data_IF_512645154974
#
_entry.id   IF_512645154974
#
_cell.length_a   1.000
_cell.length_b   1.000
_cell.length_c   1.000
_cell.angle_alpha   90.00
_cell.angle_beta   90.00
_cell.angle_gamma   90.00
#
_symmetry.space_group_name_H-M   'P 1'
#
loop_
_entity.id
_entity.type
_entity.pdbx_description
1 polymer ?
#
# COMPACT_ATOMS: atom_id res chain seq x y z
N UNK A 1 -15.90 -8.76 -5.17
CA UNK A 1 -16.02 -8.78 -3.82
C UNK A 1 -15.35 -8.12 -3.03
N UNK A 2 -16.39 -8.13 -1.83
CA UNK A 2 -16.07 -6.88 -0.67
C UNK A 2 -15.21 -7.33 0.53
N UNK A 3 -13.80 -6.75 0.84
CA UNK A 3 -13.19 -7.15 1.97
C UNK A 3 -13.99 -6.01 2.59
N UNK A 4 -14.12 -6.74 4.20
CA UNK A 4 -14.20 -6.44 5.02
C UNK A 4 -12.78 -5.54 6.19
N UNK A 5 -13.44 -4.82 7.23
CA UNK A 5 -12.47 -4.58 7.92
C UNK A 5 -11.31 -5.41 8.51
N UNK A 6 -11.86 -7.16 9.14
CA UNK A 6 -11.11 -7.81 9.51
C UNK A 6 -10.03 -8.08 8.64
N UNK A 7 -10.71 -8.42 6.87
CA UNK A 7 -10.08 -8.83 5.60
C UNK A 7 -8.57 -7.71 5.89
N UNK A 8 -8.93 -6.85 5.75
CA UNK A 8 -7.89 -5.68 5.96
C UNK A 8 -6.91 -5.88 6.79
N UNK A 9 -6.92 -6.20 8.09
CA UNK A 9 -6.40 -6.43 8.65
C UNK A 9 -5.88 -7.30 8.91
N UNK A 10 -5.91 -8.58 8.18
CA UNK A 10 -5.06 -9.79 7.87
C UNK A 10 -4.05 -9.39 6.42
N UNK A 11 -4.79 -8.47 5.28
CA UNK A 11 -4.12 -8.59 3.70
C UNK A 11 -2.95 -7.52 4.55
N UNK A 12 -2.73 -6.51 5.13
CA UNK A 12 -2.14 -5.45 5.57
C UNK A 12 -0.89 -5.82 7.03
N UNK A 13 -1.71 -6.88 7.89
CA UNK A 13 -1.10 -7.04 8.80
C UNK A 13 -1.03 -5.38 10.12
N UNK A 14 -2.41 -4.88 9.88
CA UNK A 14 -2.70 -3.83 10.85
C UNK A 14 -2.77 -4.29 12.15
N UNK A 15 -1.92 -3.35 12.72
CA UNK A 15 -1.99 -3.59 14.12
C UNK A 15 -2.55 -2.61 14.83
N UNK A 16 -3.02 -2.57 16.50
CA UNK A 16 -3.60 -1.43 17.26
C UNK A 16 -3.01 -0.03 16.91
N UNK A 17 -1.92 -0.40 17.14
CA UNK A 17 -1.10 1.16 16.73
C UNK A 17 -1.20 1.84 15.27
N UNK A 18 -1.05 0.99 14.24
CA UNK A 18 -1.30 1.33 12.84
C UNK A 18 -3.29 1.78 12.91
N UNK A 19 -3.97 1.07 13.59
CA UNK A 19 -5.00 1.99 13.29
C UNK A 19 -5.41 3.18 14.12
N UNK A 20 -4.40 3.84 15.20
CA UNK A 20 -3.96 4.90 15.30
C UNK A 20 -3.51 6.03 14.63
N UNK A 21 -3.18 5.92 13.67
CA UNK A 21 -2.51 6.57 12.46
C UNK A 21 -3.11 7.24 10.95
N UNK A 22 -3.21 8.41 10.94
CA UNK A 22 -3.83 8.54 9.65
C UNK A 22 -3.32 7.62 8.46
N UNK A 23 -4.48 7.25 7.72
CA UNK A 23 -4.85 6.16 7.02
C UNK A 23 -5.28 7.03 5.54
N UNK A 24 -4.49 6.38 4.24
CA UNK A 24 -4.57 6.74 2.95
C UNK A 24 -5.26 5.18 2.50
N UNK A 25 -6.13 5.40 2.21
CA UNK A 25 -6.68 3.77 1.27
C UNK A 25 -6.94 3.88 -0.13
N UNK A 26 -5.84 3.25 -0.61
CA UNK A 26 -5.85 3.46 -2.37
C UNK A 26 -6.37 2.65 -2.92
N UNK A 27 -7.62 2.84 -3.93
CA UNK A 27 -7.90 1.99 -5.04
C UNK A 27 -8.85 1.35 -3.86
N UNK A 28 -9.65 2.13 -2.71
CA UNK A 28 -10.98 1.54 -1.66
C UNK A 28 -11.80 0.44 -2.35
N UNK A 29 -12.35 0.87 -3.25
CA UNK A 29 -13.80 0.22 -4.74
C UNK A 29 -14.27 0.75 -3.71
N UNK A 30 -15.69 -0.19 -3.95
CA UNK A 30 -16.85 -0.35 -2.35
C UNK A 30 -16.82 -1.38 -1.49
N UNK A 31 -15.15 -1.13 -0.62
CA UNK A 31 -14.95 -1.59 0.28
C UNK A 31 -15.56 -1.72 1.51
N UNK A 32 -16.13 -2.28 2.43
CA UNK A 32 -16.66 -1.75 3.55
C UNK A 32 -16.18 -1.29 4.43
N UNK A 33 -14.35 -1.10 4.44
CA UNK A 33 -13.39 -1.13 5.20
C UNK A 33 -13.81 0.19 5.94
N UNK A 34 -13.60 1.25 4.53
CA UNK A 34 -13.91 2.97 4.99
C UNK A 34 -14.89 3.35 5.93
N UNK A 35 -15.99 2.72 5.83
CA UNK A 35 -17.15 2.99 6.71
C UNK A 35 -16.84 2.36 8.30
N UNK A 36 -15.99 1.10 8.36
CA UNK A 36 -16.61 0.23 9.53
C UNK A 36 -15.41 0.83 10.18
N UNK A 37 -14.17 1.39 9.46
CA UNK A 37 -12.81 2.01 10.16
C UNK A 37 -13.26 3.48 10.41
N UNK A 38 -14.32 4.28 9.89
CA UNK A 38 -14.15 5.67 10.77
C UNK A 38 -15.43 5.21 11.81
N UNK A 39 -16.41 3.99 11.78
CA UNK A 39 -17.08 3.64 12.96
C UNK A 39 -16.59 3.54 14.08
N UNK A 40 -14.92 2.73 13.91
CA UNK A 40 -13.88 2.64 14.71
C UNK A 40 -13.40 3.68 15.55
N UNK A 41 -13.47 4.91 14.87
CA UNK A 41 -12.77 6.20 15.26
C UNK A 41 -11.31 6.05 14.32
N UNK A 42 -10.86 5.73 13.33
CA UNK A 42 -10.23 5.60 12.31
C UNK A 42 -9.80 6.94 11.61
N UNK A 43 -9.08 7.49 11.27
CA UNK A 43 -8.80 8.28 10.61
C UNK A 43 -8.58 7.69 9.01
N UNK A 44 -9.41 7.75 7.86
CA UNK A 44 -9.15 7.24 7.10
C UNK A 44 -9.66 7.78 5.67
N UNK A 45 -8.87 8.02 4.93
CA UNK A 45 -9.21 8.93 3.20
C UNK A 45 -9.10 7.61 2.61
N UNK A 46 -10.12 7.81 1.48
CA UNK A 46 -10.01 6.75 0.72
C UNK A 46 -10.19 7.42 -1.30
N UNK A 47 -9.09 6.77 -1.91
CA UNK A 47 -9.09 8.00 -3.17
C UNK A 47 -8.97 6.49 -4.07
N UNK A 48 -8.92 6.88 -5.72
CA UNK A 48 -9.07 5.97 -6.65
C UNK A 48 -8.12 6.03 -7.37
N UNK A 49 -7.94 5.86 -8.80
CA UNK A 49 -6.98 6.02 -9.88
C UNK A 49 -6.94 7.37 -10.41
N UNK A 50 -8.79 7.96 -10.79
CA UNK A 50 -8.47 9.08 -11.24
C UNK A 50 -7.68 10.08 -10.84
N UNK A 51 -7.28 10.27 -9.71
CA UNK A 51 -6.40 10.81 -8.90
C UNK A 51 -5.28 10.98 -9.33
N UNK A 52 -4.23 9.89 -10.24
CA UNK A 52 -3.54 9.99 -10.49
C UNK A 52 -2.77 10.99 -11.66
N UNK A 53 -1.80 11.54 -12.16
CA UNK A 53 -0.29 10.75 -11.84
C UNK A 53 0.12 11.67 -10.19
N UNK A 54 -0.59 12.04 -9.54
CA UNK A 54 -0.41 12.93 -8.82
C UNK A 54 -1.54 13.39 -7.69
N UNK A 55 -1.31 13.19 -6.49
CA UNK A 55 -2.65 13.47 -5.44
C UNK A 55 -2.89 15.08 -5.02
N UNK A 56 -3.52 15.63 -4.79
CA UNK A 56 -3.75 16.86 -4.21
C UNK A 56 -3.61 16.28 -2.13
N UNK A 57 -2.32 15.99 -2.31
CA UNK A 57 -2.11 15.72 -0.91
C UNK A 57 -0.77 16.21 -0.72
N UNK A 58 -0.77 16.61 0.29
CA UNK A 58 1.05 17.29 0.74
C UNK A 58 1.62 15.84 0.82
N UNK A 59 2.75 16.31 1.07
CA UNK A 59 4.13 15.72 1.05
C UNK A 59 3.83 15.02 2.98
N UNK A 60 4.11 13.59 2.77
CA UNK A 60 3.64 12.99 4.62
C UNK A 60 2.50 13.77 5.32
N UNK A 61 1.23 13.50 4.43
CA UNK A 61 0.06 13.64 5.14
C UNK A 61 -0.39 12.77 5.68
N UNK A 62 -0.10 11.68 5.48
CA UNK A 62 -0.45 10.38 6.11
C UNK A 62 0.56 9.74 6.74
N UNK A 63 0.12 8.76 7.42
CA UNK A 63 1.28 8.07 8.04
C UNK A 63 1.18 6.83 7.64
N UNK A 64 0.09 5.97 6.99
CA UNK A 64 0.16 4.88 6.40
C UNK A 64 -0.53 4.96 5.11
N UNK A 65 -0.33 4.57 3.68
CA UNK A 65 -1.24 3.81 3.20
C UNK A 65 -1.28 2.99 2.76
N UNK A 66 -2.32 2.29 2.56
CA UNK A 66 -2.74 0.89 1.74
C UNK A 66 -3.36 1.14 0.42
N UNK A 67 -2.54 0.08 -0.13
CA UNK A 67 -2.71 0.06 -1.62
C UNK A 67 -3.15 -1.03 -1.87
N UNK A 68 -4.67 -1.01 -2.28
CA UNK A 68 -5.67 -2.32 -2.78
C UNK A 68 -5.32 -2.53 -4.30
N UNK A 69 -5.66 -3.87 -4.43
CA UNK A 69 -5.52 -4.71 -5.95
C UNK A 69 -5.62 -3.69 -7.07
N UNK A 70 -4.76 -3.09 -7.98
CA UNK A 70 -4.76 -3.13 -9.17
C UNK A 70 -3.33 -3.06 -9.71
N UNK A 71 -2.07 -2.84 -8.84
CA UNK A 71 -1.05 -2.92 -9.64
C UNK A 71 -0.41 -4.02 -10.25
N UNK A 72 -0.81 -4.95 -9.51
CA UNK A 72 0.29 -6.58 -10.32
C UNK A 72 -1.07 -7.29 -11.44
N UNK A 73 -2.29 -6.91 -10.91
CA UNK A 73 -3.24 -7.63 -11.70
C UNK A 73 -3.32 -7.10 -12.92
N UNK A 74 -3.44 -5.69 -12.78
CA UNK A 74 -3.30 -5.32 -14.62
C UNK A 74 -1.82 -5.50 -15.04
N UNK A 75 -1.86 -5.44 -16.34
CA UNK A 75 -0.22 -5.68 -16.84
C UNK A 75 0.45 -4.48 -16.77
N UNK A 76 0.69 -3.69 -16.09
CA UNK A 76 1.39 -2.39 -16.19
C UNK A 76 2.52 -2.80 -16.02
N UNK A 77 3.61 -2.25 -16.27
CA UNK A 77 5.37 -2.17 -16.45
C UNK A 77 5.86 -1.74 -15.29
N UNK A 78 6.57 -2.28 -14.87
CA UNK A 78 7.75 -2.00 -13.36
C UNK A 78 7.75 -0.12 -13.22
N UNK A 79 7.76 0.25 -14.31
CA UNK A 79 7.85 2.11 -14.31
C UNK A 79 6.71 2.52 -13.77
N UNK A 80 5.82 2.02 -14.62
CA UNK A 80 4.02 2.84 -13.85
C UNK A 80 4.14 2.32 -12.91
N UNK A 81 4.33 1.01 -11.97
CA UNK A 81 4.11 0.61 -10.68
C UNK A 81 4.77 1.46 -10.00
N UNK A 82 6.20 2.05 -10.39
CA UNK A 82 7.13 2.72 -9.55
C UNK A 82 6.37 4.03 -9.36
N UNK A 83 5.90 4.66 -10.69
CA UNK A 83 5.63 6.17 -10.48
C UNK A 83 4.72 5.95 -9.59
N UNK A 84 3.41 5.04 -9.42
CA UNK A 84 2.37 5.02 -8.63
C UNK A 84 2.84 5.14 -7.14
N UNK A 85 3.63 4.00 -6.66
CA UNK A 85 4.16 3.84 -5.34
C UNK A 85 4.78 5.05 -4.98
N UNK A 86 6.17 5.16 -5.68
CA UNK A 86 6.21 7.12 -5.55
C UNK A 86 5.50 7.91 -5.11
N UNK A 87 4.38 7.96 -6.01
CA UNK A 87 3.63 8.74 -5.33
C UNK A 87 2.75 8.77 -4.11
N UNK A 88 2.53 7.30 -3.72
CA UNK A 88 2.00 6.83 -2.66
C UNK A 88 3.07 7.25 -1.28
N UNK A 89 4.56 6.94 -1.96
CA UNK A 89 5.59 7.11 -0.45
C UNK A 89 5.24 8.81 -0.40
N UNK A 90 5.08 9.61 -1.86
CA UNK A 90 5.41 10.73 -1.22
C UNK A 90 4.60 11.70 0.17
N UNK A 91 3.06 10.82 -0.40
CA UNK A 91 2.01 11.33 0.41
C UNK A 91 2.02 10.54 2.16
N UNK A 92 2.49 9.57 1.73
CA UNK A 92 2.52 8.61 3.24
C UNK A 92 3.93 8.46 3.63
N UNK A 93 4.07 7.93 5.16
CA UNK A 93 5.19 7.42 5.51
C UNK A 93 5.71 6.07 5.56
N UNK A 94 4.51 5.40 5.36
CA UNK A 94 4.78 3.80 4.95
C UNK A 94 3.58 3.42 4.09
N UNK A 95 3.78 2.89 3.00
CA UNK A 95 2.90 2.02 2.12
C UNK A 95 2.97 0.71 2.21
N UNK A 96 2.40 -0.15 1.86
CA UNK A 96 1.85 -1.27 2.00
C UNK A 96 1.10 -1.44 1.05
N UNK A 97 0.96 -2.52 0.30
CA UNK A 97 0.68 -3.44 -1.43
C UNK A 97 -0.12 -4.33 -0.66
N UNK A 98 -1.12 -4.87 -0.86
CA UNK A 98 -1.45 -5.71 -1.10
C UNK A 98 -2.71 -6.42 -2.24
N UNK A 99 -3.11 -6.95 -3.33
CA UNK A 99 -2.14 -8.17 -2.99
C UNK A 99 -0.41 -8.16 -4.09
N UNK A 100 0.19 -9.01 -4.34
CA UNK A 100 1.55 -9.26 -4.31
C UNK A 100 1.53 -10.51 -5.71
N UNK A 101 0.10 -10.70 -6.41
CA UNK A 101 0.48 -11.75 -7.59
C UNK A 101 -0.40 -11.08 -8.61
N UNK A 102 0.17 -11.80 -9.50
CA UNK A 102 -0.49 -11.42 -11.03
C UNK A 102 -1.89 -12.12 -11.38
N UNK A 103 -2.42 -12.24 -12.50
CA UNK A 103 -3.85 -12.71 -12.93
C UNK A 103 -4.18 -13.87 -12.84
N UNK A 104 -2.56 -14.70 -12.56
CA UNK A 104 -2.99 -16.26 -12.40
C UNK A 104 -3.01 -16.51 -11.51
N UNK A 105 -2.66 -15.87 -10.52
CA UNK A 105 -2.38 -16.38 -8.75
C UNK A 105 -1.13 -16.39 -8.51
N UNK A 106 -0.02 -15.99 -9.45
CA UNK A 106 1.57 -16.14 -9.18
C UNK A 106 2.27 -15.13 -8.59
N UNK A 107 3.06 -14.83 -8.15
CA UNK A 107 3.52 -13.94 -7.57
C UNK A 107 4.42 -12.64 -8.62
N UNK A 108 4.11 -11.92 -8.77
CA UNK A 108 4.17 -10.76 -10.19
C UNK A 108 5.76 -10.71 -10.12
N UNK A 109 5.93 -10.88 -11.37
CA UNK A 109 7.69 -10.56 -12.01
C UNK A 109 7.84 -9.22 -12.05
N UNK A 110 6.85 -8.17 -11.51
CA UNK A 110 7.18 -6.64 -11.72
C UNK A 110 7.74 -6.53 -9.63
N UNK A 111 7.46 -7.71 -9.11
CA UNK A 111 7.76 -7.24 -7.79
C UNK A 111 9.43 -7.27 -7.81
N UNK A 112 9.95 -8.26 -8.16
CA UNK A 112 11.52 -8.00 -7.79
C UNK A 112 12.25 -6.84 -8.59
N UNK A 113 11.93 -6.31 -9.69
CA UNK A 113 12.28 -5.05 -10.81
C UNK A 113 11.89 -3.99 -9.93
N UNK A 114 10.87 -3.87 -9.21
CA UNK A 114 9.68 -2.46 -8.61
C UNK A 114 10.51 -2.56 -7.35
N UNK A 115 10.96 -3.88 -6.57
CA UNK A 115 11.57 -3.25 -5.50
C UNK A 115 13.23 -2.83 -5.22
N UNK A 116 14.32 -3.22 -5.99
CA UNK A 116 15.06 -3.13 -6.83
C UNK A 116 15.15 -1.41 -7.43
N UNK A 117 14.46 -0.69 -7.87
CA UNK A 117 14.16 0.72 -8.49
C UNK A 117 13.80 1.32 -6.59
N UNK A 118 13.02 0.89 -6.42
CA UNK A 118 12.59 1.84 -4.91
C UNK A 118 13.94 1.35 -4.13
N UNK A 119 14.79 0.07 -4.16
CA UNK A 119 15.92 0.43 -2.64
C UNK A 119 17.11 1.40 -3.40
N UNK A 120 17.16 1.50 -5.07
CA UNK A 120 18.17 2.43 -5.12
C UNK A 120 17.59 3.61 -5.21
N UNK A 121 15.86 4.28 -5.03
CA UNK A 121 15.79 5.25 -4.24
C UNK A 121 15.74 5.81 -2.74
N UNK A 122 16.43 4.97 -1.97
CA UNK A 122 16.61 4.74 -0.90
C UNK A 122 15.58 4.41 0.21
N UNK A 123 14.57 3.20 -0.39
CA UNK A 123 13.06 3.02 0.41
C UNK A 123 14.03 1.82 1.06
N UNK A 124 13.30 1.29 2.03
CA UNK A 124 13.40 0.41 2.58
C UNK A 124 12.37 -0.39 2.29
N UNK A 125 12.05 -1.88 1.90
CA UNK A 125 11.48 -2.53 1.06
C UNK A 125 11.54 -3.94 2.21
N UNK A 126 10.13 -4.44 2.43
CA UNK A 126 10.00 -5.82 3.53
C UNK A 126 8.62 -6.94 2.62
N UNK A 127 8.91 -7.99 2.29
CA UNK A 127 7.85 -8.77 1.63
C UNK A 127 7.18 -9.44 2.81
N UNK A 128 6.16 -9.42 4.01
CA UNK A 128 5.58 -10.09 4.62
C UNK A 128 4.62 -11.49 4.26
N UNK A 129 4.71 -12.16 4.26
CA UNK A 129 3.02 -13.60 4.07
C UNK A 129 2.13 -12.75 5.19
N UNK A 130 1.05 -12.75 4.01
CA UNK A 130 -0.33 -12.15 5.16
C UNK A 130 -0.98 -13.64 5.52
N UNK A 131 -2.03 -13.06 6.25
CA UNK A 131 -2.39 -14.36 6.84
C UNK A 131 -3.98 -14.78 6.39
N UNK A 132 -4.06 -13.30 5.39
CA UNK A 132 -5.09 -13.41 4.29
C UNK A 132 -4.61 -14.90 3.22
N UNK A 133 -6.10 -15.18 2.80
CA UNK A 133 -5.84 -16.55 2.07
C UNK A 133 -4.72 -16.74 0.77
N UNK A 134 -4.46 -18.46 0.33
CA UNK A 134 -4.17 -18.52 -0.27
C UNK A 134 -2.53 -17.95 -0.45
N UNK A 135 -1.88 -17.56 0.50
CA UNK A 135 -0.40 -17.25 0.51
C UNK A 135 0.70 -17.00 -0.31
N UNK A 136 -0.80 -15.54 -0.13
CA UNK A 136 -0.21 -14.35 -0.92
C UNK A 136 0.22 -13.62 0.18
N UNK A 137 1.01 -12.48 0.09
CA UNK A 137 2.31 -11.66 0.93
C UNK A 137 1.55 -9.82 0.28
N UNK A 138 2.21 -9.39 0.86
CA UNK A 138 1.99 -7.65 1.03
C UNK A 138 3.67 -7.02 1.53
N UNK A 139 3.80 -5.98 0.26
CA UNK A 139 4.87 -5.35 0.24
C UNK A 139 4.82 -4.13 1.19
N UNK A 140 5.77 -3.86 2.04
CA UNK A 140 6.27 -2.80 3.05
C UNK A 140 6.66 -1.86 2.46
N UNK A 141 6.95 -0.79 2.27
CA UNK A 141 7.65 0.07 1.69
C UNK A 141 7.78 1.39 2.82
N UNK A 142 9.12 1.60 3.48
CA UNK A 142 9.14 3.24 4.02
C UNK A 142 10.58 3.96 3.78
N UNK A 143 10.28 5.41 3.84
CA UNK A 143 11.25 6.04 3.71
C UNK A 143 12.59 5.34 4.77
N UNK A 144 13.92 5.08 4.46
CA UNK A 144 15.16 5.14 5.47
C UNK A 144 15.32 6.24 5.69
N UNK A 145 15.13 6.47 7.22
CA UNK A 145 15.93 7.82 7.37
C UNK A 145 17.67 7.14 7.55
N UNK A 146 18.41 8.37 6.38
CA UNK A 146 19.88 8.55 6.98
C UNK A 146 19.81 9.11 8.11
N UNK A 147 19.89 8.33 9.07
CA UNK A 147 20.65 8.99 10.31
C UNK A 147 22.46 9.19 9.66
N UNK A 148 22.65 10.40 9.19
CA UNK A 148 23.99 11.00 8.92
C UNK A 148 24.30 11.43 10.61
N UNK A 149 24.73 10.46 11.45
CA UNK A 149 25.71 10.54 12.90
C UNK A 149 26.34 11.94 12.80
N UNK A 150 25.86 13.17 13.30
CA UNK A 150 27.14 14.06 13.04
C UNK A 150 27.76 14.23 14.63
#
# INVERSE_FOLDING_TARGET
MKYDFSDYQKMYDLSASDLSKSIFDFSAGISGFQAEAIKRGVQVVSADASQLPHFQYKAHQFDLALCTDFIFYHSHSTKEIAELVEELCRIASEVRIFPLMDKTGKASKELGPLMLILQKKNYGVEVRSSVFENGNAMLRIWEQECKVGV
#
